data_IF_075894753304
#
_entry.id   IF_075894753304
#
_cell.length_a   1.000
_cell.length_b   1.000
_cell.length_c   1.000
_cell.angle_alpha   90.00
_cell.angle_beta   90.00
_cell.angle_gamma   90.00
#
_symmetry.space_group_name_H-M   'P 1'
#
loop_
_entity.id
_entity.type
_entity.pdbx_description
1 polymer ?
#
# COMPACT_ATOMS: atom_id res chain seq x y z
N UNK A 1 12.59 -3.83 -5.40
CA UNK A 1 11.96 -4.65 -4.10
C UNK A 1 11.65 -5.87 -4.80
N UNK A 2 12.25 -7.11 -3.72
CA UNK A 2 11.99 -8.71 -3.69
C UNK A 2 10.00 -9.24 -3.48
N UNK A 3 9.82 -8.55 -2.29
CA UNK A 3 8.14 -8.70 -2.01
C UNK A 3 7.48 -7.97 -2.81
N UNK A 4 6.39 -9.12 -3.79
CA UNK A 4 5.61 -8.86 -4.60
C UNK A 4 4.09 -8.40 -4.01
N UNK A 5 4.11 -8.67 -2.57
CA UNK A 5 2.66 -7.75 -2.31
C UNK A 5 3.50 -6.75 -1.61
N UNK A 6 4.60 -6.39 -1.47
CA UNK A 6 4.66 -4.51 -0.86
C UNK A 6 4.37 -3.89 -2.40
N UNK A 7 4.85 -4.67 -3.78
CA UNK A 7 4.73 -3.51 -4.70
C UNK A 7 3.51 -3.70 -5.31
N UNK A 8 2.69 -4.35 -5.17
CA UNK A 8 1.42 -4.62 -5.59
C UNK A 8 0.81 -3.38 -4.57
N UNK A 9 0.97 -3.08 -3.72
CA UNK A 9 0.13 -2.50 -2.62
C UNK A 9 1.23 -0.94 -3.00
N UNK A 10 2.34 -1.24 -3.06
CA UNK A 10 2.80 0.53 -3.80
C UNK A 10 2.16 0.79 -5.09
N UNK A 11 1.64 -0.02 -5.85
CA UNK A 11 0.85 0.15 -7.28
C UNK A 11 -0.69 0.90 -6.86
N UNK A 12 -1.22 -0.14 -5.68
CA UNK A 12 -2.33 0.41 -5.39
C UNK A 12 -2.38 2.01 -4.77
N UNK A 13 -1.12 2.39 -3.65
CA UNK A 13 -1.16 3.67 -3.32
C UNK A 13 -1.17 4.66 -4.39
N UNK A 14 -0.44 4.32 -5.58
CA UNK A 14 -0.29 5.28 -6.30
C UNK A 14 -1.57 5.90 -7.06
N UNK A 15 -3.05 5.24 -6.91
CA UNK A 15 -3.99 5.54 -7.34
C UNK A 15 -4.61 6.87 -6.45
N UNK A 16 -4.30 7.37 -5.56
CA UNK A 16 -4.46 8.37 -5.02
C UNK A 16 -4.22 9.29 -5.00
N UNK A 17 -4.53 10.50 -4.75
CA UNK A 17 -3.88 11.93 -5.06
C UNK A 17 -2.70 11.86 -4.65
N UNK A 18 -2.28 13.33 -4.37
CA UNK A 18 -1.23 13.62 -4.18
C UNK A 18 -0.94 13.86 -3.09
N UNK A 19 -0.54 13.88 -1.99
CA UNK A 19 -0.05 14.32 -0.67
C UNK A 19 -1.59 13.76 0.17
N UNK A 20 -2.42 12.71 -0.26
CA UNK A 20 -3.37 12.13 0.11
C UNK A 20 -2.76 11.20 1.06
N UNK A 21 -3.36 11.68 2.51
CA UNK A 21 -3.62 10.52 3.49
C UNK A 21 -4.41 9.48 3.13
N UNK A 22 -3.77 8.57 3.26
CA UNK A 22 -4.57 7.11 2.96
C UNK A 22 -4.38 5.89 4.06
N UNK A 23 -5.69 5.94 4.72
CA UNK A 23 -5.89 4.77 5.78
C UNK A 23 -5.75 3.65 5.38
N UNK A 24 -4.80 3.12 6.40
CA UNK A 24 -4.56 1.46 6.06
C UNK A 24 -5.75 0.23 5.82
N UNK A 25 -7.09 0.67 6.71
CA UNK A 25 -7.81 0.18 6.90
C UNK A 25 -8.41 0.80 4.92
N UNK A 26 -8.05 1.16 4.54
CA UNK A 26 -8.79 1.71 3.28
C UNK A 26 -7.97 0.97 1.80
N UNK A 27 -6.61 0.86 2.63
CA UNK A 27 -6.00 0.24 1.63
C UNK A 27 -6.13 -1.77 1.92
N UNK A 28 -6.34 -2.00 3.00
CA UNK A 28 -6.85 -3.43 3.54
C UNK A 28 -7.43 -3.62 2.60
N UNK A 29 -8.86 -2.79 2.40
CA UNK A 29 -9.66 -3.45 1.62
C UNK A 29 -10.20 -3.56 0.59
N UNK A 30 -8.95 -2.68 -0.54
CA UNK A 30 -8.66 -2.45 -1.88
C UNK A 30 -7.67 -3.73 -1.69
N UNK A 31 -6.93 -4.22 -1.02
CA UNK A 31 -5.51 -5.15 -0.97
C UNK A 31 -6.60 -6.69 -1.19
N UNK A 32 -7.67 -6.96 -0.42
CA UNK A 32 -8.30 -7.72 -0.75
C UNK A 32 -9.43 -7.93 -2.12
N UNK A 33 -9.98 -6.82 -2.14
CA UNK A 33 -10.72 -6.43 -3.17
C UNK A 33 -10.16 -7.30 -4.61
N UNK A 34 -8.62 -6.77 -4.81
CA UNK A 34 -7.71 -7.25 -5.53
C UNK A 34 -6.79 -8.37 -5.88
N UNK A 35 -7.30 -9.29 -4.76
CA UNK A 35 -6.93 -10.51 -4.18
C UNK A 35 -5.00 -10.74 -3.85
N UNK A 36 -4.97 -9.25 -3.64
CA UNK A 36 -3.22 -9.21 -3.30
C UNK A 36 -2.96 -9.86 -2.21
N UNK A 37 -4.15 -9.36 -0.94
CA UNK A 37 -3.86 -10.13 0.09
C UNK A 37 -5.38 -10.71 0.54
N UNK A 38 -4.99 -12.45 0.88
CA UNK A 38 -6.37 -12.89 1.15
C UNK A 38 -6.63 -12.91 2.82
N UNK A 39 -8.14 -12.94 3.28
CA UNK A 39 -8.61 -13.17 3.92
C UNK A 39 -8.38 -14.54 4.54
N UNK A 40 -7.31 -15.21 5.05
CA UNK A 40 -7.08 -16.19 5.50
C UNK A 40 -8.01 -16.21 7.13
N UNK A 41 -8.91 -17.75 7.08
CA UNK A 41 -9.72 -17.84 7.95
C UNK A 41 -10.30 -17.01 8.66
N UNK A 42 -10.97 -16.15 7.64
CA UNK A 42 -11.97 -14.45 7.17
C UNK A 42 -11.78 -13.80 8.49
N UNK A 43 -10.24 -13.57 8.74
CA UNK A 43 -10.24 -12.82 9.89
C UNK A 43 -9.75 -11.21 9.20
N UNK A 44 -10.41 -10.27 8.87
CA UNK A 44 -10.02 -8.84 8.51
C UNK A 44 -8.69 -8.68 8.87
N UNK A 45 -8.31 -8.91 10.42
CA UNK A 45 -7.53 -8.31 11.15
C UNK A 45 -6.03 -9.28 10.47
N UNK A 46 -6.28 -10.39 10.09
CA UNK A 46 -5.14 -11.20 9.20
C UNK A 46 -4.68 -10.50 8.21
N UNK A 47 -5.68 -9.85 7.35
CA UNK A 47 -5.24 -9.08 6.16
C UNK A 47 -4.30 -7.59 6.37
N UNK A 48 -4.71 -7.03 7.38
CA UNK A 48 -4.84 -5.65 7.58
C UNK A 48 -2.91 -6.18 8.21
N UNK A 49 -3.21 -6.96 9.36
CA UNK A 49 -1.53 -7.17 9.55
C UNK A 49 -0.62 -7.03 8.53
N UNK A 50 -0.77 -7.90 7.30
CA UNK A 50 0.04 -8.28 6.34
C UNK A 50 -0.38 -7.20 5.51
N UNK A 51 -0.92 -5.96 5.51
CA UNK A 51 -0.63 -4.74 4.66
C UNK A 51 -0.06 -4.06 5.78
N UNK A 52 -0.24 -3.86 6.58
CA UNK A 52 0.58 -3.19 7.76
C UNK A 52 2.09 -3.36 7.37
N UNK A 53 2.29 -4.82 7.38
CA UNK A 53 3.61 -5.38 7.31
C UNK A 53 4.36 -5.01 6.02
N UNK A 54 3.43 -4.57 4.94
CA UNK A 54 4.19 -4.03 3.32
C UNK A 54 4.24 -2.91 3.13
N UNK A 55 3.30 -2.23 4.28
CA UNK A 55 3.43 -0.43 4.32
C UNK A 55 5.05 -0.66 5.23
N UNK A 56 5.22 -0.80 6.10
CA UNK A 56 6.31 -0.86 7.02
C UNK A 56 7.77 -0.73 5.99
N UNK A 57 7.44 -2.16 5.02
CA UNK A 57 8.23 -2.15 4.02
C UNK A 57 8.69 -1.33 3.08
N UNK A 58 7.46 -0.78 2.65
CA UNK A 58 7.83 0.49 1.92
C UNK A 58 7.94 1.81 2.08
N UNK A 59 7.68 1.86 3.44
CA UNK A 59 8.16 3.22 4.63
C UNK A 59 9.76 2.83 4.74
N UNK A 60 10.34 1.86 5.14
CA UNK A 60 11.72 1.54 5.25
C UNK A 60 12.61 1.76 4.02
N UNK A 61 11.77 1.87 2.63
CA UNK A 61 12.50 2.09 1.65
C UNK A 61 12.29 3.15 0.87
N UNK A 62 11.47 4.01 1.89
CA UNK A 62 11.59 5.63 1.46
C UNK A 62 10.24 5.62 0.70
N UNK A 63 9.69 5.20 0.37
CA UNK A 63 8.41 4.88 -0.84
C UNK A 63 7.62 5.53 -0.40
N UNK A 64 7.06 5.11 0.80
CA UNK A 64 5.75 5.88 1.57
C UNK A 64 6.37 6.60 2.80
N UNK A 65 5.53 7.44 3.26
CA UNK A 65 5.81 8.00 4.26
C UNK A 65 4.47 7.80 5.37
N UNK A 66 4.86 7.76 6.61
CA UNK A 66 3.78 7.46 7.78
C UNK A 66 3.37 8.77 8.08
N UNK A 67 1.65 9.39 7.86
CA UNK A 67 1.09 10.71 8.30
C UNK A 67 0.42 10.70 9.03
N UNK A 68 0.05 9.70 9.70
CA UNK A 68 -0.65 9.66 11.20
C UNK A 68 -0.49 7.99 11.78
N UNK A 69 -1.01 7.85 12.52
CA UNK A 69 -0.96 6.32 13.24
C UNK A 69 -1.63 5.58 12.32
N UNK A 70 -2.01 5.33 11.60
CA UNK A 70 -2.52 3.89 10.71
C UNK A 70 -2.86 4.42 9.30
N UNK A 71 -2.12 5.96 8.76
CA UNK A 71 -2.38 6.31 7.54
C UNK A 71 -0.68 6.32 7.15
N UNK A 72 -1.03 6.26 5.78
CA UNK A 72 0.71 6.78 4.47
C UNK A 72 0.36 7.09 3.75
N UNK A 73 1.08 7.96 3.26
CA UNK A 73 1.17 8.95 2.39
C UNK A 73 2.27 8.14 0.91
N UNK A 74 2.12 8.99 -0.17
CA UNK A 74 2.81 9.56 -1.55
C UNK A 74 3.19 10.34 -1.74
N UNK A 75 4.46 10.72 -2.14
CA UNK A 75 5.32 11.87 -2.95
C UNK A 75 4.67 11.40 -3.94
N UNK A 76 4.15 13.11 -4.60
CA UNK A 76 4.34 13.35 -6.69
C UNK A 76 5.31 12.74 -7.19
N UNK A 77 6.20 12.10 -7.06
CA UNK A 77 7.66 11.42 -7.52
C UNK A 77 7.31 10.59 -7.43
N UNK A 78 7.50 9.98 -6.17
CA UNK A 78 6.94 8.57 -6.45
C UNK A 78 5.92 7.75 -6.88
N UNK A 79 4.41 8.43 -6.85
CA UNK A 79 3.40 8.65 -7.60
C UNK A 79 3.78 8.52 -8.81
N UNK A 80 4.70 9.24 -9.57
CA UNK A 80 4.68 9.35 -11.30
C UNK A 80 5.75 7.67 -11.45
N UNK A 81 6.90 7.81 -10.73
CA UNK A 81 7.50 6.53 -11.16
C UNK A 81 6.56 4.91 -11.06
N UNK A 82 5.21 4.98 -10.24
CA UNK A 82 4.86 3.87 -9.28
C UNK A 82 3.78 3.62 -10.57
N UNK A 83 3.27 5.19 -11.20
CA UNK A 83 1.96 4.79 -12.06
C UNK A 83 3.05 4.77 -13.67
N UNK A 84 4.12 5.11 -13.94
CA UNK A 84 4.87 4.52 -14.97
C UNK A 84 5.50 2.82 -14.76
N UNK A 85 5.34 2.71 -13.72
CA UNK A 85 5.54 1.20 -13.29
C UNK A 85 4.68 0.42 -13.84
N UNK A 86 2.96 0.85 -13.43
CA UNK A 86 2.00 0.24 -13.86
C UNK A 86 1.70 0.36 -15.19
N UNK A 87 1.89 1.25 -16.16
CA UNK A 87 1.55 1.33 -17.55
C UNK A 87 2.28 0.73 -18.67
N UNK A 88 3.13 0.21 -18.19
CA UNK A 88 4.75 -0.85 -18.67
C UNK A 88 4.49 -2.35 -18.33
#
# INVERSE_FOLDING_TARGET
MKNEKAKKLFLICSLFREDEEIPIEVLTRLCIGTGVFEVDNGSYGHARNQVFTAADILIDSCLLLLADEECVKMHDLIRDVAQWIANN
#
